data_IF_817307199439
#
_entry.id   IF_817307199439
#
_cell.length_a   1.000
_cell.length_b   1.000
_cell.length_c   1.000
_cell.angle_alpha   90.00
_cell.angle_beta   90.00
_cell.angle_gamma   90.00
#
_symmetry.space_group_name_H-M   'P 1'
#
loop_
_entity.id
_entity.type
_entity.pdbx_description
1 polymer ?
#
# COMPACT_ATOMS: atom_id res chain seq x y z
N UNK A 1 -28.23 13.29 -35.66
CA UNK A 1 -29.32 12.76 -34.22
C UNK A 1 -29.21 11.49 -34.22
N UNK A 2 -28.07 10.20 -33.58
CA UNK A 2 -28.36 9.30 -33.76
C UNK A 2 -29.98 8.87 -32.80
N UNK A 3 -31.27 8.34 -33.49
CA UNK A 3 -32.47 8.06 -32.86
C UNK A 3 -32.17 6.78 -31.42
N UNK A 4 -32.41 6.78 -30.40
CA UNK A 4 -32.49 5.91 -28.99
C UNK A 4 -33.47 5.12 -29.87
N UNK A 5 -33.12 3.65 -30.14
CA UNK A 5 -33.52 2.73 -30.23
C UNK A 5 -34.04 2.42 -28.37
N UNK A 6 -35.52 1.99 -28.90
CA UNK A 6 -36.18 1.86 -27.12
C UNK A 6 -35.50 0.36 -27.14
N UNK A 7 -35.28 0.77 -25.59
CA UNK A 7 -34.82 -0.17 -24.54
C UNK A 7 -35.50 -1.25 -25.05
N UNK A 8 -35.41 -2.81 -24.69
CA UNK A 8 -36.54 -3.72 -24.12
C UNK A 8 -37.24 -3.66 -23.09
N UNK A 9 -38.20 -3.89 -23.24
CA UNK A 9 -39.43 -3.81 -21.94
C UNK A 9 -38.71 -4.61 -20.81
N UNK A 10 -38.44 -3.96 -19.62
CA UNK A 10 -38.21 -4.32 -18.57
C UNK A 10 -36.40 -4.60 -18.31
N UNK A 11 -35.75 -3.93 -19.58
CA UNK A 11 -33.89 -3.79 -19.39
C UNK A 11 -33.76 -2.39 -18.26
N UNK A 12 -34.79 -0.90 -18.05
CA UNK A 12 -34.46 -0.63 -17.51
C UNK A 12 -34.76 -0.58 -15.56
N UNK A 13 -35.62 -1.83 -15.51
CA UNK A 13 -35.92 -1.71 -14.31
C UNK A 13 -34.75 -3.02 -13.98
N UNK A 14 -34.21 -3.98 -14.75
CA UNK A 14 -32.98 -4.93 -14.55
C UNK A 14 -31.80 -3.81 -13.94
N UNK A 15 -31.63 -2.92 -14.78
CA UNK A 15 -30.41 -1.95 -14.50
C UNK A 15 -30.50 -1.47 -13.03
N UNK A 16 -31.54 -0.84 -12.83
CA UNK A 16 -31.80 -0.35 -11.62
C UNK A 16 -31.27 -1.05 -10.47
N UNK A 17 -32.55 -2.39 -10.85
CA UNK A 17 -32.61 -3.23 -9.63
C UNK A 17 -31.02 -3.66 -9.20
N UNK A 18 -30.19 -3.95 -10.46
CA UNK A 18 -28.46 -4.38 -10.27
C UNK A 18 -27.47 -3.12 -9.34
N UNK A 19 -27.89 -2.00 -9.29
CA UNK A 19 -27.42 -1.12 -8.86
C UNK A 19 -27.41 -0.85 -7.57
N UNK A 20 -29.23 -1.05 -7.20
CA UNK A 20 -30.26 -1.12 -5.66
C UNK A 20 -29.17 -2.36 -5.11
N UNK A 21 -28.90 -3.67 -5.52
CA UNK A 21 -28.02 -5.00 -5.02
C UNK A 21 -27.35 -4.98 -4.16
N UNK A 22 -25.94 -3.65 -5.55
CA UNK A 22 -24.76 -3.80 -5.14
C UNK A 22 -24.94 -2.43 -4.27
N UNK A 23 -25.98 -1.51 -3.95
CA UNK A 23 -25.74 -0.53 -2.96
C UNK A 23 -25.95 -1.20 -1.56
N UNK A 24 -26.76 -1.99 -1.76
CA UNK A 24 -27.44 -2.36 -0.24
C UNK A 24 -26.36 -3.44 0.21
N UNK A 25 -25.36 -4.21 -0.81
CA UNK A 25 -24.42 -5.24 -0.28
C UNK A 25 -25.13 -6.31 -0.35
N UNK A 26 -26.16 -6.64 -1.09
CA UNK A 26 -26.83 -7.83 -1.64
C UNK A 26 -25.75 -8.28 -3.02
N UNK A 27 -25.61 -7.91 -3.88
CA UNK A 27 -24.95 -8.74 -4.89
C UNK A 27 -22.82 -7.78 -4.76
N UNK A 28 -22.37 -8.81 -4.40
CA UNK A 28 -20.56 -8.54 -4.12
C UNK A 28 -20.43 -8.62 -5.84
N UNK A 29 -19.58 -7.58 -6.23
CA UNK A 29 -18.56 -7.50 -7.29
C UNK A 29 -17.83 -8.24 -8.23
N UNK A 30 -17.59 -9.18 -7.15
CA UNK A 30 -16.89 -10.39 -7.90
C UNK A 30 -17.33 -12.07 -7.52
N UNK A 31 -18.62 -11.71 -6.93
CA UNK A 31 -19.54 -12.86 -6.64
C UNK A 31 -19.75 -13.74 -8.29
N UNK A 32 -20.18 -14.89 -8.08
CA UNK A 32 -20.60 -15.49 -9.71
C UNK A 32 -21.72 -14.97 -9.70
N UNK A 33 -22.59 -14.86 -9.41
CA UNK A 33 -23.97 -13.83 -9.78
C UNK A 33 -23.47 -13.01 -10.74
N UNK A 34 -22.31 -12.12 -9.87
CA UNK A 34 -22.20 -10.90 -11.06
C UNK A 34 -21.53 -11.11 -12.25
N UNK A 35 -20.78 -12.53 -12.13
CA UNK A 35 -20.47 -12.83 -13.91
C UNK A 35 -21.49 -13.19 -14.46
N UNK A 36 -22.59 -14.00 -14.24
CA UNK A 36 -23.71 -13.75 -15.06
C UNK A 36 -24.38 -12.89 -15.44
N UNK A 37 -24.72 -12.09 -14.65
CA UNK A 37 -25.26 -10.58 -15.03
C UNK A 37 -24.44 -9.79 -15.82
N UNK A 38 -22.76 -9.81 -15.38
CA UNK A 38 -22.08 -9.39 -16.56
C UNK A 38 -22.10 -9.81 -18.14
N UNK A 39 -22.62 -11.19 -18.31
CA UNK A 39 -22.64 -11.79 -19.67
C UNK A 39 -23.87 -11.43 -20.53
N UNK A 40 -24.97 -11.46 -19.56
CA UNK A 40 -26.26 -11.11 -19.82
C UNK A 40 -26.33 -9.65 -20.30
N UNK A 41 -25.65 -8.54 -19.65
CA UNK A 41 -25.57 -7.37 -20.00
C UNK A 41 -24.46 -7.02 -20.87
N UNK A 42 -23.64 -7.86 -21.40
CA UNK A 42 -22.47 -7.85 -22.22
C UNK A 42 -23.14 -8.24 -23.81
N UNK A 43 -24.50 -9.35 -23.77
CA UNK A 43 -25.23 -10.09 -24.78
C UNK A 43 -26.11 -8.37 -25.88
N UNK A 44 -26.37 -7.33 -24.44
CA UNK A 44 -27.49 -6.76 -24.73
C UNK A 44 -26.88 -5.44 -25.80
N UNK A 45 -27.24 -5.82 -26.86
CA UNK A 45 -26.36 -4.95 -27.61
C UNK A 45 -27.08 -3.70 -28.04
N UNK A 46 -27.89 -3.27 -27.40
CA UNK A 46 -28.92 -1.80 -27.38
C UNK A 46 -28.27 -1.07 -26.02
N UNK A 47 -27.38 -1.34 -25.63
CA UNK A 47 -26.78 -0.78 -23.72
C UNK A 47 -25.44 -1.10 -24.38
N UNK A 48 -24.46 -0.13 -23.68
CA UNK A 48 -22.87 -0.75 -23.19
C UNK A 48 -23.25 -1.70 -22.21
N UNK A 49 -23.96 -2.00 -21.37
CA UNK A 49 -23.89 -2.70 -20.35
C UNK A 49 -22.33 -2.77 -19.48
N UNK A 50 -21.90 -2.15 -19.00
CA UNK A 50 -20.47 -2.18 -18.38
C UNK A 50 -20.99 -1.49 -16.81
N UNK A 51 -20.75 -2.66 -16.05
CA UNK A 51 -20.81 -2.15 -14.55
C UNK A 51 -19.91 -0.89 -14.01
N UNK A 52 -20.03 0.15 -13.54
CA UNK A 52 -19.34 1.33 -13.16
C UNK A 52 -18.80 1.10 -11.99
N UNK A 53 -17.49 1.61 -11.62
CA UNK A 53 -16.97 1.61 -10.24
C UNK A 53 -18.42 2.15 -8.88
N UNK A 54 -19.05 2.96 -9.52
CA UNK A 54 -20.41 3.67 -8.38
C UNK A 54 -21.49 2.54 -8.54
N UNK A 55 -21.15 1.27 -9.72
CA UNK A 55 -22.68 0.50 -9.09
C UNK A 55 -23.44 0.42 -10.52
N UNK A 56 -23.19 1.63 -11.26
CA UNK A 56 -24.61 2.28 -12.89
C UNK A 56 -24.29 1.22 -13.38
N UNK A 57 -24.83 0.58 -14.31
CA UNK A 57 -24.84 -0.52 -15.62
C UNK A 57 -24.54 1.10 -16.27
N UNK A 58 -23.64 0.97 -17.32
CA UNK A 58 -23.45 2.01 -18.31
C UNK A 58 -24.90 1.57 -19.80
N UNK A 59 -25.72 2.51 -19.64
CA UNK A 59 -26.79 2.79 -20.61
C UNK A 59 -26.32 2.98 -22.26
N UNK A 60 -25.19 3.58 -22.30
CA UNK A 60 -25.12 4.40 -23.05
C UNK A 60 -24.47 3.25 -24.60
N UNK A 61 -25.01 3.76 -26.04
CA UNK A 61 -24.86 2.82 -27.29
C UNK A 61 -23.21 2.04 -27.17
N UNK A 62 -23.74 0.89 -27.71
CA UNK A 62 -22.38 0.19 -28.37
C UNK A 62 -21.73 0.84 -29.16
N UNK A 63 -20.87 1.17 -29.34
CA UNK A 63 -19.87 2.03 -30.40
C UNK A 63 -19.29 1.09 -31.36
N UNK A 64 -19.18 -0.20 -31.33
CA UNK A 64 -18.66 -1.47 -32.20
C UNK A 64 -19.22 -2.95 -31.76
N UNK A 65 -18.81 -4.10 -32.15
CA UNK A 65 -19.52 -5.29 -32.42
C UNK A 65 -19.51 -6.07 -31.01
N UNK A 66 -18.42 -5.54 -30.38
CA UNK A 66 -18.16 -6.15 -28.40
C UNK A 66 -18.95 -5.92 -27.74
N UNK A 67 -20.29 -5.24 -27.80
CA UNK A 67 -21.23 -4.87 -27.08
C UNK A 67 -20.71 -3.91 -26.21
N UNK A 68 -20.07 -2.94 -26.52
CA UNK A 68 -19.43 -2.10 -25.49
C UNK A 68 -19.19 0.01 -26.09
N UNK A 69 -19.21 0.79 -25.30
CA UNK A 69 -19.28 2.00 -25.87
C UNK A 69 -17.53 2.61 -25.92
N UNK A 70 -17.51 3.68 -26.48
CA UNK A 70 -16.37 4.11 -26.59
C UNK A 70 -15.58 4.07 -25.50
N UNK A 71 -15.94 4.71 -24.75
CA UNK A 71 -15.21 4.96 -22.87
C UNK A 71 -15.02 3.86 -22.17
N UNK A 72 -15.94 2.34 -22.45
CA UNK A 72 -15.96 1.15 -22.07
C UNK A 72 -14.76 0.12 -22.80
N UNK A 73 -13.88 1.07 -23.70
CA UNK A 73 -13.36 -0.41 -24.72
C UNK A 73 -14.02 -0.60 -26.08
N UNK A 74 -14.70 -0.14 -26.62
CA UNK A 74 -15.84 -0.21 -27.51
C UNK A 74 -14.76 -0.34 -28.94
N UNK A 75 -13.88 0.44 -28.79
CA UNK A 75 -13.40 0.51 -30.44
C UNK A 75 -11.74 -0.32 -29.69
N UNK A 76 -11.53 -1.11 -28.66
CA UNK A 76 -9.96 -1.86 -27.95
C UNK A 76 -10.26 -2.96 -28.86
N UNK A 77 -9.38 -2.88 -29.47
CA UNK A 77 -9.09 -3.96 -30.82
C UNK A 77 -8.11 -5.21 -29.39
N UNK A 78 -7.51 -4.90 -28.86
CA UNK A 78 -6.32 -5.58 -28.02
C UNK A 78 -5.36 -5.48 -28.79
N UNK A 79 -4.48 -6.52 -28.38
CA UNK A 79 -3.16 -6.33 -29.38
C UNK A 79 -3.43 -7.34 -30.68
N UNK A 80 -2.94 -7.05 -31.76
CA UNK A 80 -3.52 -7.59 -33.08
C UNK A 80 -2.27 -8.44 -33.48
N UNK A 81 -1.16 -7.63 -32.92
CA UNK A 81 -0.17 -8.02 -33.84
C UNK A 81 0.49 -9.56 -32.39
N UNK A 82 1.31 -10.54 -33.36
CA UNK A 82 1.84 -11.64 -32.73
C UNK A 82 3.04 -11.01 -31.71
N UNK A 83 3.84 -10.37 -31.75
CA UNK A 83 4.66 -9.29 -30.85
C UNK A 83 3.59 -8.66 -29.41
N UNK A 84 2.70 -7.79 -29.88
CA UNK A 84 1.81 -7.54 -28.77
C UNK A 84 1.34 -9.01 -27.88
N UNK A 85 0.54 -9.54 -28.45
CA UNK A 85 0.11 -10.56 -27.60
C UNK A 85 1.06 -11.49 -26.83
N UNK A 86 2.64 -11.48 -27.17
CA UNK A 86 3.82 -12.08 -26.79
C UNK A 86 3.77 -11.52 -25.44
N UNK A 87 3.83 -10.17 -25.56
CA UNK A 87 4.07 -9.10 -24.52
C UNK A 87 3.03 -8.94 -23.47
N UNK A 88 1.59 -8.84 -23.70
CA UNK A 88 0.50 -9.31 -23.29
C UNK A 88 0.51 -10.51 -22.39
N UNK A 89 1.07 -11.62 -22.99
CA UNK A 89 0.69 -12.56 -22.21
C UNK A 89 1.97 -12.56 -20.92
N UNK A 90 3.55 -11.88 -21.79
CA UNK A 90 4.79 -11.71 -20.48
C UNK A 90 4.11 -11.21 -19.53
N UNK A 91 3.51 -9.98 -19.36
CA UNK A 91 2.66 -9.01 -18.74
C UNK A 91 1.51 -10.14 -17.72
N UNK A 92 1.29 -10.60 -18.39
CA UNK A 92 -0.11 -11.42 -17.43
C UNK A 92 1.21 -12.57 -16.67
N UNK A 93 1.80 -13.08 -17.21
CA UNK A 93 2.81 -14.24 -16.56
C UNK A 93 3.55 -13.44 -15.73
N UNK A 94 4.54 -12.02 -15.77
CA UNK A 94 4.85 -11.63 -14.65
C UNK A 94 3.95 -10.92 -13.52
N UNK A 95 2.35 -10.86 -13.98
CA UNK A 95 1.66 -10.44 -12.88
C UNK A 95 1.36 -9.14 -12.38
N UNK A 96 1.40 -9.08 -11.35
CA UNK A 96 1.18 -7.58 -10.40
C UNK A 96 2.28 -8.28 -9.18
N UNK A 97 3.37 -8.07 -9.61
CA UNK A 97 4.42 -9.01 -8.31
C UNK A 97 5.13 -7.28 -8.29
N UNK A 98 4.98 -7.29 -6.99
CA UNK A 98 5.42 -6.11 -6.55
C UNK A 98 7.02 -5.71 -6.85
N UNK A 99 7.44 -4.82 -7.73
CA UNK A 99 8.80 -4.41 -8.13
C UNK A 99 9.55 -4.52 -7.14
N UNK A 100 9.50 -4.21 -6.14
CA UNK A 100 10.32 -4.45 -4.52
C UNK A 100 10.62 -5.70 -3.48
N UNK A 101 9.27 -6.42 -4.05
CA UNK A 101 9.00 -7.44 -2.81
C UNK A 101 8.30 -6.87 -1.56
N UNK A 102 8.83 -5.65 -1.21
CA UNK A 102 8.38 -5.20 -0.23
C UNK A 102 6.21 -5.05 -0.03
N UNK A 103 5.82 -5.32 -1.08
CA UNK A 103 4.05 -5.36 -0.33
C UNK A 103 3.96 -7.19 -1.06
N UNK A 104 5.05 -7.65 -0.96
CA UNK A 104 3.89 -9.14 -0.25
C UNK A 104 3.62 -9.48 0.43
N UNK A 105 2.29 -10.67 0.67
CA UNK A 105 1.97 -10.76 1.81
C UNK A 105 2.88 -11.06 3.05
N UNK A 106 3.71 -11.64 2.55
CA UNK A 106 4.94 -12.19 3.51
C UNK A 106 5.95 -12.24 3.12
N UNK A 107 6.54 -10.90 3.68
CA UNK A 107 7.51 -10.25 3.50
C UNK A 107 8.70 -10.87 3.79
N UNK A 108 8.34 -11.04 5.32
CA UNK A 108 10.04 -11.68 5.80
C UNK A 108 10.37 -13.10 5.42
N UNK A 109 9.15 -13.47 4.55
CA UNK A 109 9.77 -14.80 4.12
C UNK A 109 10.68 -14.84 2.57
N UNK A 110 10.18 -13.77 2.20
CA UNK A 110 10.99 -13.25 0.99
C UNK A 110 12.25 -13.11 1.28
N UNK A 111 12.80 -12.43 2.47
CA UNK A 111 14.60 -12.37 2.98
C UNK A 111 15.29 -13.10 2.18
N UNK A 112 16.45 -12.38 1.40
CA UNK A 112 17.33 -13.34 1.16
C UNK A 112 18.35 -14.17 2.33
N UNK A 113 19.12 -14.74 2.12
CA UNK A 113 20.22 -15.30 3.48
C UNK A 113 20.72 -14.13 3.52
N UNK A 114 21.52 -13.91 2.92
CA UNK A 114 22.22 -12.33 3.24
C UNK A 114 21.70 -11.44 4.46
N UNK A 115 20.41 -11.28 3.72
CA UNK A 115 19.74 -10.07 4.73
C UNK A 115 18.94 -10.71 6.06
N UNK A 116 19.13 -11.96 6.17
CA UNK A 116 18.57 -12.68 7.78
C UNK A 116 20.20 -12.61 8.24
N UNK A 117 20.92 -12.91 7.71
CA UNK A 117 22.18 -13.02 8.36
C UNK A 117 22.42 -11.83 8.97
N UNK A 118 22.22 -10.87 8.16
CA UNK A 118 23.11 -9.11 8.78
C UNK A 118 21.38 -8.57 9.78
N UNK A 119 20.57 -9.51 9.45
CA UNK A 119 19.39 -8.65 10.61
C UNK A 119 19.90 -9.62 12.14
N UNK A 120 20.08 -10.88 12.17
CA UNK A 120 20.58 -11.90 13.17
C UNK A 120 21.69 -10.88 13.88
N UNK A 121 22.62 -11.04 13.28
CA UNK A 121 23.85 -10.47 13.67
C UNK A 121 24.17 -9.43 14.16
N UNK A 122 23.25 -8.13 13.37
CA UNK A 122 22.85 -6.71 14.19
C UNK A 122 22.15 -6.62 15.61
N UNK A 123 21.01 -7.99 14.99
CA UNK A 123 20.52 -7.90 16.32
C UNK A 123 20.81 -8.29 17.52
N UNK A 124 21.63 -9.48 17.85
CA UNK A 124 22.50 -9.98 18.53
C UNK A 124 23.60 -9.44 19.11
N UNK A 125 24.41 -8.62 17.93
CA UNK A 125 24.98 -7.35 18.38
C UNK A 125 24.49 -6.45 19.47
N UNK A 126 23.30 -5.99 19.24
CA UNK A 126 22.46 -5.33 19.57
C UNK A 126 22.47 -5.49 21.44
N UNK A 127 21.87 -6.62 21.69
CA UNK A 127 21.35 -7.68 22.60
C UNK A 127 22.93 -8.13 23.71
N UNK A 128 23.97 -8.21 22.92
CA UNK A 128 25.27 -8.68 23.60
C UNK A 128 25.77 -7.14 24.31
N UNK A 129 26.02 -6.53 23.56
CA UNK A 129 26.26 -4.93 23.67
C UNK A 129 25.63 -4.11 24.70
N UNK A 130 24.41 -4.29 24.65
CA UNK A 130 23.33 -3.74 25.85
C UNK A 130 22.70 -4.89 26.58
N UNK A 131 23.04 -4.59 28.09
CA UNK A 131 22.20 -5.70 29.30
C UNK A 131 21.10 -4.97 29.13
N UNK A 132 20.35 -3.34 29.16
CA UNK A 132 19.39 -2.90 29.68
C UNK A 132 17.99 -2.66 28.35
N UNK A 133 18.15 -3.72 27.30
CA UNK A 133 17.35 -3.37 26.83
C UNK A 133 15.89 -3.81 27.73
N UNK A 134 15.04 -2.91 27.42
CA UNK A 134 13.46 -3.14 27.26
C UNK A 134 12.85 -3.90 25.94
N UNK A 135 11.92 -4.55 26.29
CA UNK A 135 11.14 -5.17 24.94
C UNK A 135 10.34 -4.06 24.48
N UNK A 136 10.60 -2.87 24.66
CA UNK A 136 10.01 -1.91 24.13
C UNK A 136 11.20 -1.33 22.88
N UNK A 137 12.03 -1.36 23.78
CA UNK A 137 13.32 -1.00 23.27
C UNK A 137 13.93 -2.05 21.92
N UNK A 138 13.74 -3.35 22.39
CA UNK A 138 13.65 -4.29 21.11
C UNK A 138 12.72 -4.61 20.24
N UNK A 139 12.09 -4.44 20.74
CA UNK A 139 10.81 -4.07 19.75
C UNK A 139 10.81 -2.96 18.53
N UNK A 140 11.89 -1.71 19.04
CA UNK A 140 11.88 -0.59 18.04
C UNK A 140 12.95 -0.79 17.42
N UNK A 141 14.04 -1.30 17.94
CA UNK A 141 15.44 -1.91 17.34
C UNK A 141 14.54 -3.40 15.89
N UNK A 142 13.93 -4.03 16.51
CA UNK A 142 13.38 -4.70 15.35
C UNK A 142 12.81 -3.92 14.21
N UNK A 143 11.54 -3.21 14.36
CA UNK A 143 10.81 -2.20 13.23
C UNK A 143 12.03 -1.34 12.49
N UNK A 144 13.40 -0.45 13.24
CA UNK A 144 14.00 0.10 12.73
C UNK A 144 15.42 -0.75 11.71
N UNK A 145 15.42 -1.84 12.29
CA UNK A 145 16.42 -3.16 11.34
C UNK A 145 15.22 -3.46 10.22
N UNK A 146 14.49 -3.44 10.23
CA UNK A 146 13.42 -4.08 9.42
C UNK A 146 12.85 -2.86 8.27
N UNK A 147 12.75 -1.60 8.86
CA UNK A 147 12.72 -0.41 7.92
C UNK A 147 14.28 0.02 7.36
N UNK A 148 15.45 -0.22 7.64
CA UNK A 148 16.67 -0.27 6.79
C UNK A 148 16.85 -1.53 5.76
N UNK A 149 16.34 -3.11 5.90
CA UNK A 149 16.21 -3.52 4.64
C UNK A 149 15.37 -3.62 3.86
N UNK A 150 14.02 -2.92 4.17
CA UNK A 150 12.94 -2.11 3.35
C UNK A 150 14.02 -1.04 2.54
N UNK A 151 14.29 -0.09 3.10
CA UNK A 151 14.92 1.14 2.60
C UNK A 151 16.21 0.32 1.28
N UNK A 152 17.01 -0.77 1.91
CA UNK A 152 18.14 -1.19 0.93
C UNK A 152 17.56 -1.97 -0.36
N UNK A 153 15.98 -2.63 -0.24
CA UNK A 153 15.61 -2.91 -1.04
C UNK A 153 14.70 -2.62 -2.16
N UNK A 154 14.34 -1.17 -1.62
CA UNK A 154 13.81 -0.21 -2.61
C UNK A 154 15.13 0.65 -3.30
N UNK A 155 15.88 1.14 -2.90
CA UNK A 155 17.10 1.82 -3.54
C UNK A 155 18.03 0.98 -4.43
N UNK A 156 18.63 -0.38 -3.99
CA UNK A 156 19.61 -1.42 -4.51
C UNK A 156 18.87 -1.76 -5.96
N UNK A 157 17.43 -1.13 -6.42
CA UNK A 157 17.70 -1.53 -7.75
C UNK A 157 17.84 -0.65 -9.25
N UNK A 158 18.13 0.57 -8.48
CA UNK A 158 18.54 1.84 -8.84
C UNK A 158 19.09 2.95 -8.34
N UNK A 159 19.97 3.75 -8.70
CA UNK A 159 20.33 4.57 -7.79
C UNK A 159 19.53 5.90 -8.22
N UNK A 160 18.92 5.94 -9.58
CA UNK A 160 17.89 7.22 -10.09
C UNK A 160 16.62 6.93 -9.67
N UNK A 161 16.61 6.22 -8.67
CA UNK A 161 14.85 5.30 -7.66
C UNK A 161 15.40 6.33 -6.42
N UNK A 162 16.60 5.96 -6.22
CA UNK A 162 16.43 6.64 -4.77
C UNK A 162 16.70 8.36 -4.87
N UNK A 163 17.31 8.76 -6.06
CA UNK A 163 17.48 10.31 -6.11
C UNK A 163 16.12 10.69 -6.65
N UNK A 164 15.15 9.93 -6.96
CA UNK A 164 13.83 10.92 -7.74
C UNK A 164 12.87 10.44 -6.97
N UNK A 165 12.90 10.18 -5.68
CA UNK A 165 11.70 9.61 -4.88
C UNK A 165 10.68 10.52 -4.62
N UNK A 166 9.14 10.21 -5.00
CA UNK A 166 8.52 11.65 -4.81
C UNK A 166 8.02 12.00 -3.24
N UNK A 167 7.83 12.94 -2.70
CA UNK A 167 7.26 12.87 -1.37
C UNK A 167 6.38 12.31 -0.58
N UNK A 168 5.49 11.82 -1.73
CA UNK A 168 4.40 11.26 -1.16
C UNK A 168 4.64 9.59 -0.93
N UNK A 169 5.66 9.09 -1.45
CA UNK A 169 5.95 8.02 -1.14
C UNK A 169 6.51 7.52 0.45
N UNK A 170 6.51 5.90 0.69
CA UNK A 170 6.73 5.82 2.03
C UNK A 170 8.56 5.66 2.02
N UNK A 171 9.19 6.72 2.81
CA UNK A 171 10.05 6.61 4.10
C UNK A 171 10.44 6.13 4.65
N UNK A 172 11.32 5.02 4.74
CA UNK A 172 11.93 4.21 5.22
C UNK A 172 12.75 4.25 5.83
N UNK A 173 13.42 5.29 5.24
CA UNK A 173 14.77 5.28 5.80
C UNK A 173 14.57 6.74 7.15
N UNK A 174 13.89 7.49 6.89
CA UNK A 174 13.29 8.44 7.81
C UNK A 174 12.77 7.62 9.48
N UNK A 175 11.73 6.66 9.11
CA UNK A 175 11.18 5.76 9.94
C UNK A 175 12.55 5.11 10.97
N UNK A 176 13.22 4.51 10.04
CA UNK A 176 14.73 4.03 10.76
C UNK A 176 14.96 4.99 11.92
N UNK A 177 15.95 6.02 10.86
CA UNK A 177 16.34 6.89 11.98
C UNK A 177 15.63 7.94 13.38
N UNK A 178 14.58 7.70 12.67
CA UNK A 178 13.28 8.28 14.16
C UNK A 178 13.42 7.20 15.37
N UNK A 179 12.98 5.92 14.85
CA UNK A 179 13.08 4.99 16.05
C UNK A 179 14.83 4.45 16.54
N UNK A 180 15.50 4.82 16.13
CA UNK A 180 16.91 4.70 16.43
C UNK A 180 17.27 6.05 17.60
N UNK A 181 16.72 6.91 17.16
CA UNK A 181 17.01 8.34 17.89
C UNK A 181 15.61 8.20 18.42
N UNK A 182 14.73 8.00 19.39
CA UNK A 182 13.41 7.35 20.01
C UNK A 182 14.53 6.32 20.99
N UNK A 183 15.18 5.34 20.32
CA UNK A 183 15.86 4.23 21.18
C UNK A 183 17.39 4.92 22.06
N UNK A 184 17.84 6.30 21.43
CA UNK A 184 19.24 6.68 21.77
C UNK A 184 18.81 7.28 23.16
N UNK A 185 17.37 7.95 22.86
CA UNK A 185 16.88 9.32 23.47
C UNK A 185 16.35 8.53 24.87
N UNK A 186 15.47 7.38 24.55
CA UNK A 186 15.02 6.48 25.77
C UNK A 186 15.85 6.16 26.70
N UNK A 187 17.09 5.60 25.88
CA UNK A 187 18.10 4.82 26.72
C UNK A 187 18.83 6.05 27.82
N UNK A 188 19.51 7.42 26.73
CA UNK A 188 20.26 8.42 27.33
C UNK A 188 19.62 8.89 28.99
N UNK A 189 18.15 8.77 28.37
CA UNK A 189 16.90 9.29 29.32
C UNK A 189 17.05 8.45 30.97
N UNK A 190 16.80 6.84 30.72
CA UNK A 190 16.74 5.87 31.49
C UNK A 190 18.39 5.69 32.39
N UNK A 191 19.27 5.73 32.01
CA UNK A 191 20.82 6.28 32.02
C UNK A 191 21.27 7.00 33.17
N UNK A 192 20.60 8.43 32.84
CA UNK A 192 20.52 9.59 33.30
C UNK A 192 19.43 9.56 34.81
N UNK A 193 18.57 8.88 34.53
CA UNK A 193 17.95 8.63 36.03
C UNK A 193 18.40 7.98 36.97
N UNK A 194 18.83 6.83 36.60
CA UNK A 194 20.02 5.65 37.54
C UNK A 194 21.26 6.21 37.84
N UNK A 195 21.97 6.94 37.13
CA UNK A 195 22.62 7.57 37.61
C UNK A 195 22.75 8.60 39.49
N UNK A 196 22.78 7.87 40.21
CA UNK A 196 22.22 8.85 41.57
C UNK A 196 23.43 9.19 41.78
N UNK A 197 24.40 9.49 41.23
CA UNK A 197 25.83 9.64 41.81
C UNK A 197 25.44 11.62 41.37
N UNK A 198 24.73 11.24 40.33
CA UNK A 198 24.52 13.02 39.81
C UNK A 198 23.76 13.58 40.50
N UNK A 199 23.84 13.89 41.94
CA UNK A 199 22.83 14.66 42.61
C UNK A 199 23.15 16.30 41.71
N UNK A 200 22.48 16.83 40.83
CA UNK A 200 21.74 17.74 41.08
C UNK A 200 20.76 18.38 42.23
N UNK A 201 21.72 18.49 42.90
CA UNK A 201 21.68 19.17 44.61
C UNK A 201 21.68 20.62 44.48
N UNK A 202 21.32 20.89 42.90
CA UNK A 202 21.19 22.48 42.51
C UNK A 202 20.01 23.11 42.96
N UNK A 203 19.95 23.45 44.68
CA UNK A 203 18.68 24.02 45.07
C UNK A 203 18.69 25.22 43.91
N UNK A 204 17.76 25.24 42.85
CA UNK A 204 17.20 26.37 41.76
C UNK A 204 16.98 27.44 42.50
N UNK A 205 16.04 27.30 43.65
CA UNK A 205 15.54 28.18 44.22
C UNK A 205 15.92 28.92 45.74
N UNK A 206 17.30 28.50 46.03
CA UNK A 206 18.19 29.13 46.78
C UNK A 206 19.03 29.80 45.64
N UNK A 207 19.60 29.32 44.77
CA UNK A 207 20.51 29.89 43.82
C UNK A 207 19.42 31.72 42.79
N UNK A 208 18.36 31.05 42.75
CA UNK A 208 17.56 32.22 42.11
C UNK A 208 16.89 33.61 42.89
N UNK A 209 16.66 32.81 44.33
CA UNK A 209 15.90 33.77 45.05
C UNK A 209 16.63 33.98 46.50
N UNK A 210 18.02 33.92 46.61
CA UNK A 210 18.96 33.92 47.79
C UNK A 210 19.02 35.73 47.55
N UNK A 211 18.62 36.77 46.61
CA UNK A 211 18.39 37.78 46.41
C UNK A 211 17.27 38.70 46.55
N UNK A 212 16.64 38.15 47.03
CA UNK A 212 15.03 38.50 47.16
C UNK A 212 14.39 39.24 48.49
N UNK A 213 15.21 38.91 49.50
CA UNK A 213 14.93 39.52 50.82
C UNK A 213 15.13 41.06 50.76
N UNK A 214 14.20 42.01 49.92
CA UNK A 214 13.76 43.20 51.14
C UNK A 214 13.02 44.23 50.04
#
# INVERSE_FOLDING_TARGET
MANPRKLKAGLREYINDIRDRIRSGELLRDSDEMKEIKKVLKAEMTICGAVTGSGRVCSTTPSHKNGRCIAHGGRSTGATTEEGKNKMKENLAKGRQPIHGLYQKDFLATLTEEEKDWYSDTMEWYKNNYEDLDPLDIAKLDLALINTLKSWRKNGKSMSYAVNEKVSMVDFENRAIKLLDDLGMSRKFKKSRENSSNSTNVNLFNSLFDGMEK
#
